data_IF_811902272296
#
_entry.id   IF_811902272296
#
_cell.length_a   1.000
_cell.length_b   1.000
_cell.length_c   1.000
_cell.angle_alpha   90.00
_cell.angle_beta   90.00
_cell.angle_gamma   90.00
#
_symmetry.space_group_name_H-M   'P 1'
#
loop_
_entity.id
_entity.type
_entity.pdbx_description
1 polymer ?
#
# COMPACT_ATOMS: atom_id res chain seq x y z
N UNK A 1 -12.31 10.21 4.16
CA UNK A 1 -11.67 9.58 4.95
C UNK A 1 -12.20 8.70 5.53
N UNK A 2 -12.13 7.21 5.56
CA UNK A 2 -13.45 6.67 6.62
C UNK A 2 -12.62 6.54 7.87
N UNK A 3 -13.03 6.83 8.77
CA UNK A 3 -12.87 6.29 10.68
C UNK A 3 -13.82 6.38 11.19
N UNK A 4 -14.56 5.78 12.55
CA UNK A 4 -15.07 5.92 13.50
C UNK A 4 -14.93 7.24 13.95
N UNK A 5 -13.21 7.27 14.24
CA UNK A 5 -13.20 8.51 15.37
C UNK A 5 -12.86 10.11 14.36
N UNK A 6 -13.99 11.30 14.57
CA UNK A 6 -13.88 12.49 14.47
C UNK A 6 -12.72 13.22 14.43
N UNK A 7 -12.07 13.02 16.35
CA UNK A 7 -10.92 13.37 16.62
C UNK A 7 -9.85 12.92 15.89
N UNK A 8 -9.89 11.68 15.83
CA UNK A 8 -8.67 11.38 14.52
C UNK A 8 -8.90 11.42 13.12
N UNK A 9 -9.98 11.77 12.31
CA UNK A 9 -9.82 12.52 10.93
C UNK A 9 -9.88 14.28 11.52
N UNK A 10 -9.87 14.99 12.37
CA UNK A 10 -9.29 16.12 12.47
C UNK A 10 -8.38 16.58 12.77
N UNK A 11 -7.53 15.62 13.71
CA UNK A 11 -6.16 15.53 13.20
C UNK A 11 -5.13 15.33 12.10
N UNK A 12 -5.55 14.27 11.02
CA UNK A 12 -5.21 13.88 9.61
C UNK A 12 -5.70 15.45 9.22
N UNK A 13 -6.73 15.85 8.89
CA UNK A 13 -7.53 17.15 8.38
C UNK A 13 -6.53 18.26 8.03
N UNK A 14 -5.73 18.39 9.77
CA UNK A 14 -5.04 19.60 9.84
C UNK A 14 -3.49 19.26 9.15
N UNK A 15 -3.41 18.43 8.92
CA UNK A 15 -2.00 17.78 8.68
C UNK A 15 -1.91 18.52 7.27
N UNK A 16 -2.76 18.60 6.45
CA UNK A 16 -2.85 19.35 5.08
C UNK A 16 -3.01 20.86 5.00
N UNK A 17 -2.42 21.71 4.35
CA UNK A 17 -2.09 22.63 4.11
C UNK A 17 -3.85 23.52 4.11
N UNK A 18 -3.89 24.26 4.67
CA UNK A 18 -5.48 24.96 4.58
C UNK A 18 -6.55 25.10 3.43
N UNK A 19 -5.87 25.57 2.61
CA UNK A 19 -6.84 25.08 1.23
C UNK A 19 -7.03 23.52 0.80
N UNK A 20 -6.20 22.74 1.09
CA UNK A 20 -6.66 21.72 0.76
C UNK A 20 -7.30 20.89 1.82
N UNK A 21 -7.66 21.13 3.14
CA UNK A 21 -8.18 20.70 4.03
C UNK A 21 -9.92 19.86 3.37
N UNK A 22 -10.70 21.06 2.81
CA UNK A 22 -11.60 21.20 1.68
C UNK A 22 -11.95 19.78 0.86
N UNK A 23 -10.63 19.36 0.80
CA UNK A 23 -10.78 17.94 -0.15
C UNK A 23 -10.96 16.53 0.47
N UNK A 24 -10.49 16.77 2.19
CA UNK A 24 -10.64 15.43 2.82
C UNK A 24 -12.38 15.76 3.67
N UNK A 25 -13.43 14.75 3.21
CA UNK A 25 -14.20 14.48 3.80
C UNK A 25 -14.49 13.63 4.89
N UNK A 26 -14.84 13.58 6.24
CA UNK A 26 -15.19 12.55 7.19
C UNK A 26 -16.23 11.37 7.14
N UNK A 27 -16.26 10.62 6.76
CA UNK A 27 -16.83 9.61 6.38
C UNK A 27 -17.24 8.34 7.49
N UNK A 28 -18.03 7.87 7.76
CA UNK A 28 -18.03 6.87 8.92
C UNK A 28 -18.16 5.54 8.37
N UNK A 29 -18.93 5.42 7.49
CA UNK A 29 -19.70 3.88 6.27
C UNK A 29 -19.26 4.17 4.79
N UNK A 30 -18.76 2.87 4.72
CA UNK A 30 -18.46 2.57 3.28
C UNK A 30 -19.55 3.29 2.52
N UNK A 31 -20.64 3.11 2.36
CA UNK A 31 -21.73 3.38 1.28
C UNK A 31 -21.32 4.59 0.99
N UNK A 32 -20.61 5.69 2.04
CA UNK A 32 -20.85 7.15 1.49
C UNK A 32 -19.54 7.09 0.24
N UNK A 33 -19.18 6.03 -0.17
CA UNK A 33 -17.71 6.01 -1.28
C UNK A 33 -18.60 5.85 -2.52
N UNK A 34 -19.98 5.30 -2.28
CA UNK A 34 -21.17 4.79 -4.05
C UNK A 34 -20.47 5.04 -5.20
N UNK A 35 -20.26 6.60 -5.40
CA UNK A 35 -19.88 7.12 -6.22
C UNK A 35 -18.92 7.32 -6.69
N UNK A 36 -17.48 6.66 -5.55
CA UNK A 36 -16.43 6.49 -5.84
C UNK A 36 -15.45 5.81 -6.81
N UNK A 37 -15.11 5.61 -7.81
CA UNK A 37 -14.56 4.86 -8.76
C UNK A 37 -12.94 4.70 -8.55
N UNK A 38 -12.40 5.17 -7.49
CA UNK A 38 -10.94 5.48 -6.94
C UNK A 38 -10.72 5.02 -5.08
N UNK A 39 -10.74 3.76 -4.59
CA UNK A 39 -10.84 3.63 -3.12
C UNK A 39 -9.53 2.85 -2.84
N UNK A 40 -8.75 3.74 -2.21
CA UNK A 40 -7.74 3.47 -1.61
C UNK A 40 -7.71 2.61 -0.04
N UNK A 41 -7.38 1.13 -0.01
CA UNK A 41 -7.37 0.30 0.85
C UNK A 41 -6.33 -0.16 1.82
N UNK A 42 -6.29 0.64 2.94
CA UNK A 42 -5.52 0.49 4.24
C UNK A 42 -5.52 -0.63 5.31
N UNK A 43 -6.91 -1.18 4.86
CA UNK A 43 -7.58 -1.89 5.47
C UNK A 43 -8.07 -3.12 4.96
N UNK A 44 -8.10 -4.40 5.61
CA UNK A 44 -8.81 -5.53 5.07
C UNK A 44 -10.21 -5.18 4.74
N UNK A 45 -10.84 -4.88 3.90
CA UNK A 45 -12.51 -4.73 3.86
C UNK A 45 -13.51 -6.92 3.05
N UNK A 46 -14.27 -6.97 4.02
CA UNK A 46 -14.98 -7.56 3.41
C UNK A 46 -16.03 -7.81 1.73
N UNK A 47 -16.20 -8.90 1.31
CA UNK A 47 -17.17 -8.71 0.20
C UNK A 47 -17.82 -7.83 0.38
N UNK A 48 -18.71 -7.88 1.91
CA UNK A 48 -20.16 -6.88 2.06
C UNK A 48 -19.64 -5.49 1.74
N UNK A 49 -18.58 -5.33 2.15
CA UNK A 49 -17.97 -3.79 2.26
C UNK A 49 -17.52 -3.49 0.88
N UNK A 50 -17.24 -4.65 -0.13
CA UNK A 50 -16.69 -3.74 -1.85
C UNK A 50 -18.10 -4.05 -2.21
N UNK A 51 -19.34 -4.42 -2.19
CA UNK A 51 -20.32 -4.13 -2.45
C UNK A 51 -20.83 -2.60 -2.78
N UNK A 52 -20.08 -1.44 -1.90
CA UNK A 52 -20.79 -0.37 -1.93
C UNK A 52 -19.78 0.50 -2.90
N UNK A 53 -18.91 -0.16 -3.28
CA UNK A 53 -17.99 0.86 -4.92
C UNK A 53 -18.71 0.34 -6.09
N UNK A 54 -19.25 1.44 -6.66
CA UNK A 54 -19.28 1.23 -7.80
C UNK A 54 -18.95 0.06 -8.96
N UNK A 55 -19.60 -0.51 -10.08
CA UNK A 55 -19.26 -0.51 -10.96
C UNK A 55 -18.00 0.10 -12.02
N UNK A 56 -16.85 -0.42 -12.31
CA UNK A 56 -15.71 -0.28 -12.66
C UNK A 56 -15.02 0.57 -12.01
N UNK A 57 -15.06 0.60 -10.35
CA UNK A 57 -14.24 0.56 -9.23
C UNK A 57 -12.84 -0.11 -9.60
N UNK A 58 -11.70 0.74 -9.19
CA UNK A 58 -10.14 0.16 -9.07
C UNK A 58 -10.05 0.19 -7.43
N UNK A 59 -9.60 -0.67 -7.01
CA UNK A 59 -8.92 -0.52 -5.51
C UNK A 59 -7.66 -0.92 -5.57
N UNK A 60 -7.38 0.62 -5.15
CA UNK A 60 -5.36 0.47 -4.77
C UNK A 60 -5.88 0.21 -3.46
N UNK A 61 -4.97 -1.72 -2.82
CA UNK A 61 -5.08 -2.05 -1.95
C UNK A 61 -3.42 -1.97 -1.08
N UNK A 62 -3.05 -1.87 -0.16
CA UNK A 62 -1.93 -1.77 0.14
C UNK A 62 -1.74 -2.89 1.89
N UNK A 63 -2.66 -3.23 1.95
CA UNK A 63 -2.94 -4.46 3.48
C UNK A 63 -2.17 -5.64 3.00
N UNK A 64 -1.61 -6.44 3.72
CA UNK A 64 -1.47 -7.61 3.40
C UNK A 64 -2.00 -8.68 4.55
N UNK A 65 -2.47 -9.71 3.91
CA UNK A 65 -3.13 -10.33 2.91
C UNK A 65 -3.63 -9.32 1.95
N UNK A 66 -3.35 -9.50 1.07
CA UNK A 66 -4.54 -8.87 -0.32
C UNK A 66 -5.97 -9.37 0.33
N UNK A 67 -6.83 -8.20 -0.13
CA UNK A 67 -8.39 -8.34 0.12
C UNK A 67 -8.94 -9.11 -1.15
N UNK A 68 -9.66 -10.06 -1.08
CA UNK A 68 -10.84 -11.07 -1.85
C UNK A 68 -11.20 -10.39 -2.94
N UNK A 69 -10.47 -10.52 -4.47
CA UNK A 69 -10.85 -9.93 -5.15
C UNK A 69 -12.28 -10.19 -5.77
N UNK A 70 -13.66 -10.14 -5.19
CA UNK A 70 -14.95 -10.83 -5.23
C UNK A 70 -15.87 -9.98 -6.43
N UNK A 71 -15.80 -8.76 -6.46
CA UNK A 71 -16.08 -8.34 -7.36
C UNK A 71 -15.73 -8.23 -8.79
N UNK A 72 -16.29 -8.60 -10.09
CA UNK A 72 -15.95 -9.08 -11.09
C UNK A 72 -16.04 -7.72 -12.39
N UNK A 73 -16.95 -6.92 -12.22
CA UNK A 73 -16.90 -5.59 -12.40
C UNK A 73 -16.11 -4.07 -12.04
N UNK A 74 -14.92 -4.68 -11.22
CA UNK A 74 -13.85 -4.12 -10.53
C UNK A 74 -12.61 -4.77 -10.82
N UNK A 75 -11.61 -3.80 -10.65
CA UNK A 75 -10.29 -4.30 -10.83
C UNK A 75 -9.20 -3.70 -9.31
N UNK A 76 -8.95 -4.51 -8.85
CA UNK A 76 -7.66 -4.56 -7.92
C UNK A 76 -6.30 -4.78 -8.21
N UNK A 77 -5.59 -3.58 -7.64
CA UNK A 77 -3.90 -3.38 -8.00
C UNK A 77 -3.48 -4.43 -6.83
N UNK A 78 -2.41 -5.02 -7.57
CA UNK A 78 -1.30 -6.06 -6.81
C UNK A 78 -0.72 -4.90 -5.51
N UNK A 79 -0.13 -5.73 -4.90
CA UNK A 79 0.46 -5.55 -3.53
C UNK A 79 1.69 -5.16 -4.22
N UNK A 80 2.60 -4.38 -4.07
CA UNK A 80 3.82 -3.83 -4.22
C UNK A 80 4.62 -4.83 -3.81
N UNK A 81 5.76 -5.34 -4.55
CA UNK A 81 6.38 -6.73 -4.63
C UNK A 81 7.92 -6.15 -5.48
N UNK A 82 9.27 -7.00 -4.70
CA UNK A 82 10.57 -7.13 -5.34
C UNK A 82 10.78 -8.24 -5.50
N UNK A 83 11.78 -8.35 -6.41
CA UNK A 83 12.30 -9.13 -6.31
C UNK A 83 14.05 -9.51 -6.21
N UNK A 84 14.13 -10.52 -4.82
CA UNK A 84 15.73 -10.34 -4.27
C UNK A 84 16.98 -10.45 -5.53
N UNK A 85 18.28 -10.27 -5.91
CA UNK A 85 19.18 -10.99 -6.33
C UNK A 85 19.26 -12.28 -6.13
N UNK A 86 19.58 -13.03 -6.90
CA UNK A 86 19.32 -14.52 -7.19
C UNK A 86 20.09 -15.52 -6.44
N UNK A 87 21.52 -14.65 -5.75
CA UNK A 87 22.66 -15.51 -4.98
C UNK A 87 21.61 -14.84 -3.35
N UNK A 88 20.77 -14.22 -3.23
CA UNK A 88 20.49 -14.02 -1.91
C UNK A 88 20.13 -15.57 -1.27
N UNK A 89 20.45 -15.57 0.25
CA UNK A 89 20.28 -16.69 0.83
C UNK A 89 19.89 -16.56 2.55
N UNK A 90 18.79 -17.27 3.05
CA UNK A 90 17.95 -17.28 4.51
C UNK A 90 17.38 -16.23 4.56
N UNK A 91 16.48 -15.84 3.58
CA UNK A 91 15.02 -14.76 3.61
C UNK A 91 13.87 -15.66 2.98
N UNK A 92 14.11 -17.07 3.60
CA UNK A 92 12.78 -17.48 2.80
C UNK A 92 11.54 -17.41 3.24
N UNK A 93 11.80 -17.30 4.70
CA UNK A 93 10.35 -17.14 5.82
C UNK A 93 10.00 -15.83 5.15
N UNK A 94 10.92 -14.95 4.79
CA UNK A 94 10.61 -13.44 4.45
C UNK A 94 9.32 -12.93 2.77
N UNK A 95 9.20 -14.47 2.34
CA UNK A 95 8.22 -14.65 0.67
C UNK A 95 7.19 -14.95 2.05
N UNK A 96 6.72 -14.87 2.01
CA UNK A 96 5.89 -15.28 3.14
C UNK A 96 4.45 -15.97 1.72
N UNK A 97 3.47 -15.14 0.84
CA UNK A 97 2.60 -15.99 0.27
C UNK A 97 3.42 -15.69 -1.26
N UNK A 98 4.47 -14.99 -1.18
CA UNK A 98 4.87 -14.69 -2.80
C UNK A 98 5.84 -15.93 -3.11
N UNK A 99 6.18 -15.67 -4.60
CA UNK A 99 7.01 -17.02 -4.84
C UNK A 99 8.58 -16.69 -4.31
N UNK A 100 9.49 -17.95 -4.73
CA UNK A 100 10.44 -17.46 -4.54
C UNK A 100 10.96 -16.63 -4.89
N UNK A 101 11.99 -16.24 -4.08
CA UNK A 101 12.71 -14.83 -4.40
C UNK A 101 12.50 -14.11 -4.33
N UNK A 102 10.84 -13.30 -4.12
CA UNK A 102 10.06 -12.34 -4.52
C UNK A 102 8.92 -12.50 -2.89
N UNK A 103 9.52 -10.84 -2.09
CA UNK A 103 9.26 -10.71 -1.09
C UNK A 103 8.22 -9.05 -1.44
N UNK A 104 7.33 -8.77 -0.55
CA UNK A 104 6.55 -7.93 -0.63
C UNK A 104 7.47 -6.89 -0.20
N UNK A 105 7.02 -5.11 -0.98
CA UNK A 105 8.12 -3.88 -0.61
C UNK A 105 8.15 -3.80 0.33
N UNK A 106 7.27 -3.48 1.69
CA UNK A 106 7.63 -3.74 2.84
C UNK A 106 8.84 -4.41 3.91
N UNK A 107 8.76 -5.52 3.04
CA UNK A 107 9.95 -6.49 3.41
C UNK A 107 11.72 -6.27 2.68
N UNK A 108 11.21 -5.88 1.70
CA UNK A 108 12.46 -5.39 0.86
C UNK A 108 12.88 -4.17 1.46
N UNK A 109 11.97 -2.65 1.91
CA UNK A 109 12.50 -1.93 2.11
C UNK A 109 13.20 -1.94 3.40
N UNK A 110 12.76 -3.39 4.97
CA UNK A 110 13.69 -3.72 5.87
C UNK A 110 15.16 -4.06 5.27
N UNK A 111 14.96 -4.97 4.39
CA UNK A 111 16.25 -5.58 3.72
C UNK A 111 17.27 -4.37 3.70
N UNK A 112 16.54 -3.60 2.53
CA UNK A 112 17.44 -2.08 2.20
C UNK A 112 17.88 -1.47 3.08
N UNK A 113 17.05 -1.01 3.90
CA UNK A 113 17.42 -0.12 5.15
C UNK A 113 18.66 -0.99 5.96
N UNK A 114 18.81 -2.33 6.27
CA UNK A 114 19.69 -2.77 6.99
C UNK A 114 21.10 -3.09 6.01
N UNK A 115 20.86 -3.05 4.73
CA UNK A 115 22.29 -2.97 3.76
C UNK A 115 22.56 -1.55 3.47
N UNK A 116 21.95 -0.90 3.70
CA UNK A 116 22.34 0.85 3.33
C UNK A 116 23.15 1.43 5.18
N UNK A 117 22.72 0.64 5.86
CA UNK A 117 23.26 0.79 7.80
C UNK A 117 22.24 2.04 8.42
N UNK A 118 21.24 2.33 7.40
CA UNK A 118 20.22 3.56 7.75
C UNK A 118 20.23 3.27 9.56
N UNK A 119 20.35 4.48 10.29
CA UNK A 119 19.79 4.66 11.83
C UNK A 119 18.15 5.29 11.98
N UNK A 120 17.95 5.49 10.91
CA UNK A 120 16.35 6.28 11.84
C UNK A 120 15.43 5.23 11.29
N UNK A 121 14.42 5.37 12.16
CA UNK A 121 12.94 4.59 11.99
C UNK A 121 12.03 5.26 10.91
N UNK A 122 11.43 3.89 10.25
CA UNK A 122 10.34 3.87 9.33
C UNK A 122 9.26 3.55 9.88
N UNK A 123 9.08 4.48 11.12
CA UNK A 123 8.00 4.18 11.69
C UNK A 123 7.24 5.73 11.57
N UNK A 124 5.97 5.84 11.41
CA UNK A 124 5.21 6.74 10.97
C UNK A 124 4.21 7.11 9.83
N UNK A 125 4.63 8.82 9.71
CA UNK A 125 4.12 8.96 8.31
C UNK A 125 5.37 8.51 7.70
N UNK A 126 5.38 8.69 5.98
CA UNK A 126 5.83 8.73 5.32
C UNK A 126 6.76 9.75 5.04
N UNK A 127 8.20 9.91 4.93
CA UNK A 127 9.23 10.54 4.64
C UNK A 127 9.06 10.69 2.63
N UNK A 128 8.62 11.63 2.82
CA UNK A 128 8.06 11.85 0.98
C UNK A 128 9.25 11.90 0.52
N UNK A 129 10.24 12.93 1.17
CA UNK A 129 11.91 13.32 0.20
C UNK A 129 12.59 11.59 0.51
N UNK A 130 12.03 10.84 1.05
CA UNK A 130 13.32 9.81 1.25
C UNK A 130 13.20 8.24 -0.23
N UNK A 131 11.64 8.76 -0.67
CA UNK A 131 11.28 7.75 -1.99
C UNK A 131 12.08 7.45 -2.58
N UNK A 132 12.40 8.26 -3.87
CA UNK A 132 13.63 8.13 -4.56
C UNK A 132 14.79 7.89 -3.95
N UNK A 133 15.49 8.27 -2.56
CA UNK A 133 16.58 7.39 -2.18
C UNK A 133 16.58 6.33 -2.12
N UNK A 134 15.39 5.72 -1.31
CA UNK A 134 15.09 4.23 -0.80
C UNK A 134 15.08 3.40 -1.84
N UNK A 135 14.45 3.63 -3.19
CA UNK A 135 14.22 2.87 -4.52
C UNK A 135 15.85 3.02 -4.96
N UNK A 136 16.45 4.30 -5.41
CA UNK A 136 17.89 4.08 -6.09
C UNK A 136 18.76 3.08 -5.63
N UNK A 137 18.53 3.06 -4.00
CA UNK A 137 19.20 2.18 -3.04
C UNK A 137 18.82 0.45 -3.49
N UNK A 138 17.70 0.73 -3.13
CA UNK A 138 16.81 -0.92 -4.12
C UNK A 138 17.24 -1.40 -5.08
N UNK A 139 17.27 -0.64 -6.14
CA UNK A 139 17.61 -0.51 -7.34
C UNK A 139 19.53 -1.17 -7.68
N UNK A 140 20.32 -0.64 -6.72
CA UNK A 140 21.55 -0.53 -6.81
C UNK A 140 22.14 -1.95 -6.25
N UNK A 141 21.30 -2.49 -4.98
CA UNK A 141 21.21 -3.87 -4.20
C UNK A 141 20.81 -5.15 -5.09
N UNK A 142 20.54 -4.59 -6.68
CA UNK A 142 20.06 -5.31 -7.52
C UNK A 142 18.22 -6.14 -7.17
N UNK A 143 17.78 -5.29 -6.50
CA UNK A 143 16.07 -5.98 -6.44
C UNK A 143 15.76 -5.07 -7.53
N UNK A 144 14.45 -5.75 -7.49
CA UNK A 144 14.16 -5.40 -9.01
C UNK A 144 12.56 -4.93 -8.82
N UNK A 145 11.80 -4.52 -9.25
CA UNK A 145 10.25 -4.42 -9.22
C UNK A 145 9.42 -5.50 -9.74
N UNK A 146 8.50 -6.41 -9.14
CA UNK A 146 7.84 -7.37 -9.70
C UNK A 146 6.61 -5.93 -10.58
N UNK A 147 6.80 -6.66 -12.39
CA UNK A 147 5.55 -5.58 -12.92
C UNK A 147 4.64 -7.39 -13.59
N UNK A 148 4.09 -7.82 -13.48
CA UNK A 148 2.85 -8.20 -13.75
C UNK A 148 2.28 -8.02 -14.94
N UNK A 149 2.80 -7.83 -16.21
CA UNK A 149 2.53 -8.03 -17.37
C UNK A 149 1.27 -8.94 -17.97
N UNK A 150 0.12 -8.28 -16.81
CA UNK A 150 -0.83 -8.83 -17.10
C UNK A 150 -1.75 -8.60 -18.84
N UNK A 151 -0.78 -8.86 -19.70
CA UNK A 151 -1.51 -9.55 -20.51
C UNK A 151 -3.05 -9.96 -20.84
#
# INVERSE_FOLDING_TARGET
MLTPSAERFQKIQKEALPDFQKYLVHVTKYHAAKNCKTWIVGKWITVREQKFAPPGTHFHQFVVPPVLPFRRDCTYGDLAAMRLPPDVQGLGTCEYSMERGVVHACHAGGVVHSMEGWTHNEVGAIDVDRIDIVWEAALKHGLKPVSNNTS
#
